data_IF_675669835981
#
_entry.id   IF_675669835981
#
_cell.length_a   1.000
_cell.length_b   1.000
_cell.length_c   1.000
_cell.angle_alpha   90.00
_cell.angle_beta   90.00
_cell.angle_gamma   90.00
#
_symmetry.space_group_name_H-M   'P 1'
#
loop_
_entity.id
_entity.type
_entity.pdbx_description
1 polymer ?
#
# COMPACT_ATOMS: atom_id res chain seq x y z
N UNK A 1 39.85 -14.99 15.17
CA UNK A 1 38.01 -15.13 15.31
C UNK A 1 37.39 -15.54 14.53
N UNK A 2 36.50 -16.51 14.38
CA UNK A 2 35.46 -16.74 13.20
C UNK A 2 33.87 -15.76 13.73
N UNK A 3 34.50 -14.99 12.50
CA UNK A 3 33.13 -13.81 12.41
C UNK A 3 31.38 -14.53 12.46
N UNK A 4 30.89 -14.58 13.65
CA UNK A 4 29.68 -15.09 13.79
C UNK A 4 28.53 -14.56 12.79
N UNK A 5 28.47 -14.92 11.78
CA UNK A 5 27.30 -14.84 10.67
C UNK A 5 25.88 -14.63 11.67
N UNK A 6 25.44 -13.49 11.39
CA UNK A 6 23.84 -12.96 11.92
C UNK A 6 23.48 -13.95 11.46
N UNK A 7 22.80 -14.80 12.00
CA UNK A 7 22.09 -15.58 11.13
C UNK A 7 20.53 -14.79 10.90
N UNK A 8 19.84 -14.16 9.92
CA UNK A 8 18.71 -13.24 9.55
C UNK A 8 17.98 -13.95 9.54
N UNK A 9 17.96 -15.02 9.49
CA UNK A 9 16.47 -16.22 8.37
C UNK A 9 15.46 -15.81 9.00
N UNK A 10 15.34 -15.41 10.87
CA UNK A 10 14.33 -15.05 11.26
C UNK A 10 13.30 -13.80 10.61
N UNK A 11 14.36 -12.64 10.51
CA UNK A 11 14.52 -11.31 9.73
C UNK A 11 13.77 -11.12 8.56
N UNK A 12 14.11 -12.69 7.69
CA UNK A 12 14.04 -12.21 6.23
C UNK A 12 12.33 -13.54 6.51
N UNK A 13 12.32 -14.50 6.99
CA UNK A 13 11.19 -14.63 7.20
C UNK A 13 10.04 -13.82 7.62
N UNK A 14 10.03 -13.03 8.61
CA UNK A 14 9.30 -11.92 9.38
C UNK A 14 8.92 -11.08 8.00
N UNK A 15 10.20 -10.36 7.28
CA UNK A 15 9.98 -9.62 5.77
C UNK A 15 9.37 -10.08 4.76
N UNK A 16 9.33 -11.27 4.62
CA UNK A 16 8.80 -12.09 3.03
C UNK A 16 7.63 -12.29 4.08
N UNK A 17 6.91 -12.48 5.19
CA UNK A 17 5.48 -12.55 5.33
C UNK A 17 4.71 -11.51 5.84
N UNK A 18 5.35 -10.18 6.04
CA UNK A 18 5.05 -8.72 5.88
C UNK A 18 4.81 -8.24 4.32
N UNK A 19 5.75 -8.22 3.69
CA UNK A 19 5.46 -8.65 1.97
C UNK A 19 4.28 -8.89 1.51
N UNK A 20 3.89 -10.35 1.81
CA UNK A 20 3.00 -11.16 0.91
C UNK A 20 1.58 -10.79 1.66
N UNK A 21 1.85 -9.97 3.24
CA UNK A 21 0.72 -9.06 3.51
C UNK A 21 0.24 -8.09 3.04
N UNK A 22 0.87 -7.41 2.68
CA UNK A 22 0.94 -5.88 1.88
C UNK A 22 0.33 -6.32 0.33
N UNK A 23 1.22 -6.90 0.17
CA UNK A 23 0.98 -7.47 -1.81
C UNK A 23 -0.60 -8.26 -1.79
N UNK A 24 -0.95 -9.10 -0.92
CA UNK A 24 -2.42 -9.36 -0.43
C UNK A 24 -3.41 -7.96 -0.90
N UNK A 25 -3.48 -7.43 -0.16
CA UNK A 25 -4.26 -5.94 0.06
C UNK A 25 -3.96 -4.41 -0.93
N UNK A 26 -2.53 -4.46 -1.89
CA UNK A 26 -2.38 -4.26 -2.48
C UNK A 26 -3.54 -5.23 -3.67
N UNK A 27 -3.74 -6.28 -4.07
CA UNK A 27 -4.11 -6.78 -4.49
C UNK A 27 -6.09 -6.39 -4.52
N UNK A 28 -6.51 -6.73 -3.41
CA UNK A 28 -7.59 -6.92 -3.26
C UNK A 28 -7.86 -5.29 -3.33
N UNK A 29 -7.25 -3.78 -3.51
CA UNK A 29 -7.52 -2.55 -3.63
C UNK A 29 -7.86 -2.56 -5.34
N UNK A 30 -7.24 -3.16 -5.94
CA UNK A 30 -6.91 -2.89 -7.16
C UNK A 30 -7.94 -3.75 -8.01
N UNK A 31 -8.49 -4.98 -7.62
CA UNK A 31 -9.69 -5.41 -7.90
C UNK A 31 -11.30 -4.54 -7.44
N UNK A 32 -11.27 -4.23 -6.07
CA UNK A 32 -12.01 -2.89 -5.89
C UNK A 32 -11.73 -1.89 -6.64
N UNK A 33 -11.36 -1.34 -7.23
CA UNK A 33 -10.72 -0.30 -7.76
C UNK A 33 -11.40 -0.86 -9.69
N UNK A 34 -11.07 -2.05 -9.90
CA UNK A 34 -11.20 -2.97 -11.41
C UNK A 34 -13.44 -2.63 -11.05
N UNK A 35 -13.66 -3.00 -10.19
CA UNK A 35 -15.36 -2.97 -9.87
C UNK A 35 -15.63 -1.39 -9.36
N UNK A 36 -15.13 -0.47 -9.84
CA UNK A 36 -15.58 1.19 -9.57
C UNK A 36 -15.70 1.39 -8.37
N UNK A 37 -14.99 0.93 -7.10
CA UNK A 37 -15.24 0.50 -5.71
C UNK A 37 -16.31 0.38 -5.20
N UNK A 38 -17.24 -0.72 -5.93
CA UNK A 38 -18.74 -0.88 -5.78
C UNK A 38 -19.87 -0.15 -6.09
N UNK A 39 -19.28 1.23 -6.83
CA UNK A 39 -20.22 2.05 -6.96
C UNK A 39 -21.02 1.82 -8.41
N UNK A 40 -22.24 1.76 -8.15
CA UNK A 40 -22.55 2.20 -10.05
C UNK A 40 -22.39 4.19 -10.33
N UNK A 41 -22.43 4.07 -11.69
CA UNK A 41 -21.65 5.44 -12.01
C UNK A 41 -23.28 6.95 -12.17
N UNK A 42 -24.93 5.79 -11.90
CA UNK A 42 -25.50 6.57 -11.65
C UNK A 42 -26.04 7.20 -10.44
N UNK A 43 -24.86 6.45 -9.14
CA UNK A 43 -25.34 6.41 -7.62
C UNK A 43 -24.47 7.16 -7.43
N UNK A 44 -23.37 7.52 -7.60
CA UNK A 44 -22.17 8.53 -7.26
C UNK A 44 -22.87 9.99 -7.25
N UNK A 45 -22.40 10.34 -6.15
CA UNK A 45 -22.44 11.49 -5.56
C UNK A 45 -21.21 12.01 -4.71
N UNK A 46 -20.90 13.49 -4.22
CA UNK A 46 -19.96 13.86 -3.47
C UNK A 46 -19.41 13.10 -2.47
N UNK A 47 -20.17 12.50 -1.51
CA UNK A 47 -19.66 11.68 -0.99
C UNK A 47 -18.78 10.27 -1.10
N UNK A 48 -19.31 9.68 -2.18
CA UNK A 48 -18.26 9.04 -2.86
C UNK A 48 -16.86 9.57 -3.29
N UNK A 49 -17.01 10.56 -3.75
CA UNK A 49 -15.61 11.24 -3.98
C UNK A 49 -14.81 11.54 -2.70
N UNK A 50 -15.84 11.72 -1.42
CA UNK A 50 -15.22 12.06 -0.91
C UNK A 50 -14.47 11.20 -0.17
N UNK A 51 -14.91 9.98 0.13
CA UNK A 51 -14.66 8.18 0.34
C UNK A 51 -13.00 8.09 -0.54
N UNK A 52 -13.19 8.29 -2.26
CA UNK A 52 -12.49 8.11 -2.96
C UNK A 52 -10.63 8.53 -2.74
N UNK A 53 -11.35 10.22 -2.51
CA UNK A 53 -10.56 11.14 -1.67
C UNK A 53 -9.96 11.18 -0.48
N UNK A 54 -10.03 10.52 0.01
CA UNK A 54 -9.45 9.88 1.27
C UNK A 54 -8.59 8.63 1.36
N UNK A 55 -8.86 7.63 0.45
CA UNK A 55 -8.39 6.41 0.36
C UNK A 55 -6.93 6.87 -0.61
N UNK A 56 -7.26 7.62 -1.60
CA UNK A 56 -6.27 8.66 -2.75
C UNK A 56 -4.86 9.06 -1.59
N UNK A 57 -5.57 9.95 -0.68
CA UNK A 57 -5.03 10.99 0.38
C UNK A 57 -3.48 9.75 1.06
N UNK A 58 -3.89 8.47 1.63
CA UNK A 58 -3.66 7.22 2.49
C UNK A 58 -2.18 6.39 1.53
N UNK A 59 -3.11 6.93 0.27
CA UNK A 59 -2.05 5.43 -0.39
C UNK A 59 -1.01 6.75 -1.24
N UNK A 60 -1.14 7.73 -1.39
CA UNK A 60 -0.48 8.56 -1.73
C UNK A 60 1.14 9.13 -0.51
N UNK A 61 0.25 9.28 0.23
CA UNK A 61 1.67 9.30 1.77
C UNK A 61 2.27 8.37 2.21
N UNK A 62 1.54 6.58 1.96
CA UNK A 62 2.13 5.29 1.84
C UNK A 62 3.51 5.46 0.53
N UNK A 63 3.32 5.92 -0.46
CA UNK A 63 4.07 5.94 -1.83
C UNK A 63 4.89 6.99 -1.35
N UNK A 64 5.21 8.13 -1.31
CA UNK A 64 5.49 9.45 -1.16
C UNK A 64 6.70 9.09 0.22
N UNK A 65 6.19 8.42 1.16
CA UNK A 65 7.25 7.88 2.21
C UNK A 65 7.97 6.69 1.81
N UNK A 66 7.89 5.73 1.14
CA UNK A 66 8.58 4.65 0.00
C UNK A 66 9.10 4.98 -0.85
N UNK A 67 9.07 5.88 -1.42
CA UNK A 67 10.08 6.83 -2.35
C UNK A 67 10.68 7.98 -2.33
N UNK A 68 10.55 8.24 -1.25
CA UNK A 68 10.87 9.49 -0.24
C UNK A 68 10.81 10.91 -0.95
N UNK A 69 9.96 10.90 -2.12
CA UNK A 69 9.35 11.73 -2.81
C UNK A 69 9.00 13.19 -2.20
N UNK A 70 8.83 12.79 -0.65
CA UNK A 70 8.32 13.86 0.11
C UNK A 70 9.57 15.00 0.50
N UNK A 71 11.19 14.32 0.89
CA UNK A 71 11.78 15.03 1.51
C UNK A 71 13.27 15.73 0.38
N UNK A 72 12.62 14.98 -1.45
CA UNK A 72 13.68 15.14 -2.33
C UNK A 72 13.44 15.51 -4.03
N UNK A 73 11.62 15.87 -3.79
CA UNK A 73 11.05 16.30 -5.19
C UNK A 73 11.90 18.26 -5.22
N UNK A 74 13.04 18.31 -5.57
CA UNK A 74 13.74 19.35 -5.89
C UNK A 74 12.84 19.57 -7.39
#
# INVERSE_FOLDING_TARGET
>A
MPRRTVDNSEALDAFVAAKFEIDAMLERLAALSADHFDTHPDEIDWGHVGTLNHYRAKLREITDSAFKEGEHAR
#
